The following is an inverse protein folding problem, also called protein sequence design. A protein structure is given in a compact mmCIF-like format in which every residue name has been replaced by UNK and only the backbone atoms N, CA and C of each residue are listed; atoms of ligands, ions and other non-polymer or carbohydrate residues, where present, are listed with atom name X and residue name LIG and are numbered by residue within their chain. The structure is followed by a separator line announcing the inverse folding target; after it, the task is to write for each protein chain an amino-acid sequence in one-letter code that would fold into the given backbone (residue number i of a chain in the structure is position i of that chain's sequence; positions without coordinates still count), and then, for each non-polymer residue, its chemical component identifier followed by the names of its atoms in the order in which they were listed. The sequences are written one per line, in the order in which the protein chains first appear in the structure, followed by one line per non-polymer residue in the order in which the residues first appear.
data_IF_919460443131
#
_entry.id   IF_919460443131
#
_cell.length_a   1.000
_cell.length_b   1.000
_cell.length_c   1.000
_cell.angle_alpha   90.00
_cell.angle_beta   90.00
_cell.angle_gamma   90.00
#
_symmetry.space_group_name_H-M   'P 1'
#
loop_
_entity.id
_entity.type
_entity.pdbx_description
1 polymer ?
#
# COMPACT_ATOMS: atom_id res chain seq x y z
N UNK A 1 -5.09 -15.46 -13.13
CA UNK A 1 -4.73 -14.60 -13.92
C UNK A 1 -3.48 -13.81 -13.81
N UNK A 2 -2.82 -13.48 -14.62
CA UNK A 2 -1.15 -12.82 -13.80
C UNK A 2 -1.53 -11.42 -13.68
N UNK A 3 -0.47 -11.08 -12.51
CA UNK A 3 -0.52 -9.63 -11.56
C UNK A 3 0.16 -8.83 -12.94
N UNK A 4 -0.55 -7.50 -12.75
CA UNK A 4 0.37 -6.29 -13.41
C UNK A 4 2.03 -6.27 -13.18
N UNK A 5 2.69 -6.02 -13.52
CA UNK A 5 3.86 -4.98 -13.06
C UNK A 5 3.55 -3.85 -12.76
N UNK A 6 3.83 -3.21 -11.87
CA UNK A 6 3.69 -2.00 -11.48
C UNK A 6 5.34 -1.15 -11.00
N UNK A 7 5.64 -0.14 -10.42
CA UNK A 7 6.12 0.96 -10.19
C UNK A 7 6.09 0.96 -8.78
N UNK A 8 7.03 0.95 -7.59
CA UNK A 8 7.05 1.40 -6.65
C UNK A 8 6.46 2.53 -6.35
N UNK A 9 6.87 3.32 -7.17
CA UNK A 9 6.25 5.03 -6.81
C UNK A 9 4.39 5.10 -7.14
N UNK A 10 4.13 4.24 -8.24
CA UNK A 10 3.06 4.24 -8.87
C UNK A 10 2.13 3.37 -7.47
N UNK A 11 2.51 2.27 -6.97
CA UNK A 11 1.77 1.62 -6.25
C UNK A 11 1.15 2.53 -4.99
N UNK A 12 2.23 2.89 -4.42
CA UNK A 12 2.58 4.01 -3.49
C UNK A 12 1.40 4.85 -3.54
N UNK A 13 1.52 5.69 -4.83
CA UNK A 13 -0.07 6.78 -5.25
C UNK A 13 -1.17 6.23 -5.06
N UNK A 14 -1.35 4.85 -6.02
CA UNK A 14 -2.57 4.02 -5.71
C UNK A 14 -3.02 3.98 -4.31
N UNK A 15 -2.60 3.40 -3.52
CA UNK A 15 -2.47 2.84 -2.05
C UNK A 15 -2.79 4.10 -1.40
N UNK A 16 -2.04 5.32 -1.58
CA UNK A 16 -2.60 6.45 -0.63
C UNK A 16 -3.75 6.96 -1.13
N UNK A 17 -4.20 6.98 -2.13
CA UNK A 17 -5.33 7.38 -3.16
C UNK A 17 -6.97 6.27 -2.31
N UNK A 18 -6.36 4.95 -2.33
CA UNK A 18 -7.29 3.94 -1.90
C UNK A 18 -7.92 4.00 -0.67
N UNK A 19 -6.63 4.45 0.59
CA UNK A 19 -6.82 4.65 1.79
C UNK A 19 -7.77 5.67 2.32
N UNK A 20 -7.88 6.86 1.12
CA UNK A 20 -7.91 7.79 2.14
C UNK A 20 -9.68 7.76 1.68
N UNK A 21 -10.19 7.22 0.50
CA UNK A 21 -11.03 7.10 0.04
C UNK A 21 -12.22 6.23 1.16
N UNK A 22 -11.56 5.52 1.98
CA UNK A 22 -11.97 4.75 3.60
C UNK A 22 -12.88 6.17 4.05
N UNK A 23 -14.11 5.81 4.63
CA UNK A 23 -14.46 7.09 6.00
C UNK A 23 -13.73 6.93 6.82
N UNK A 24 -13.00 8.15 7.85
CA UNK A 24 -12.23 7.69 8.98
C UNK A 24 -11.06 7.74 8.73
N UNK A 25 -10.07 7.86 6.81
CA UNK A 25 -8.89 7.94 7.23
C UNK A 25 -8.29 8.81 6.20
N UNK A 26 -9.32 10.06 6.39
CA UNK A 26 -9.02 11.10 5.78
C UNK A 26 -7.69 11.68 5.96
N UNK A 27 -7.14 11.37 6.86
CA UNK A 27 -6.01 12.26 8.07
C UNK A 27 -4.66 11.65 6.91
N UNK A 28 -4.26 10.37 6.38
CA UNK A 28 -3.04 9.34 6.05
C UNK A 28 -2.80 10.77 5.05
N UNK A 29 -1.46 10.85 5.12
CA UNK A 29 -0.78 11.74 4.56
C UNK A 29 0.58 11.25 3.37
N UNK A 30 0.84 10.08 3.88
CA UNK A 30 1.75 9.31 3.06
C UNK A 30 1.68 7.58 2.97
N UNK A 31 2.02 7.22 1.85
CA UNK A 31 1.99 5.80 2.20
C UNK A 31 3.31 4.96 1.43
N UNK A 32 4.08 4.47 1.88
CA UNK A 32 5.50 4.00 1.31
C UNK A 32 5.40 2.35 1.00
N UNK A 33 5.92 2.04 0.35
CA UNK A 33 6.13 0.40 -0.21
C UNK A 33 7.51 0.05 0.63
N UNK A 34 7.37 -1.04 1.34
CA UNK A 34 8.38 -1.37 2.09
C UNK A 34 9.19 -3.20 1.45
N UNK A 35 10.11 -3.79 1.10
CA UNK A 35 10.03 -4.45 0.28
C UNK A 35 11.46 -5.32 1.08
N UNK A 36 10.75 -6.59 2.00
CA UNK A 36 11.89 -7.14 2.80
C UNK A 36 13.08 -7.68 1.67
N UNK A 37 14.65 -7.24 2.10
CA UNK A 37 15.45 -7.20 1.68
C UNK A 37 15.40 -8.82 1.31
N UNK A 38 15.47 -10.05 1.86
CA UNK A 38 15.74 -11.32 1.93
C UNK A 38 14.54 -11.80 1.59
N UNK A 39 13.71 -11.88 0.70
CA UNK A 39 13.02 -12.72 -0.26
C UNK A 39 12.41 -12.98 -1.79
N UNK A 40 12.55 -13.77 -1.95
CA UNK A 40 12.62 -13.86 -3.46
C UNK A 40 11.33 -13.03 -4.00
N UNK A 41 11.37 -12.01 -4.46
CA UNK A 41 10.23 -11.44 -5.25
C UNK A 41 8.99 -10.75 -5.15
N UNK A 42 8.91 -9.71 -5.41
CA UNK A 42 7.31 -9.01 -5.78
C UNK A 42 6.32 -9.29 -4.86
N UNK A 43 5.79 -10.03 -4.16
CA UNK A 43 4.83 -10.92 -3.02
C UNK A 43 4.85 -10.04 -1.89
N UNK A 44 6.57 -9.96 -1.25
CA UNK A 44 6.45 -9.45 -0.21
C UNK A 44 7.15 -8.10 0.21
N UNK A 45 5.56 -7.17 0.04
CA UNK A 45 5.79 -6.03 0.06
C UNK A 45 4.68 -5.56 1.31
N UNK A 46 4.86 -5.28 2.54
CA UNK A 46 3.91 -3.94 3.36
C UNK A 46 3.99 -2.42 2.90
N UNK A 47 2.81 -2.12 3.55
CA UNK A 47 2.57 -0.59 3.33
C UNK A 47 2.42 0.03 4.60
N UNK A 48 3.68 0.68 4.66
CA UNK A 48 4.04 1.71 5.85
C UNK A 48 3.13 3.14 5.59
N UNK A 49 2.05 3.07 6.56
CA UNK A 49 1.33 4.30 6.31
C UNK A 49 1.28 5.64 7.78
N UNK A 50 1.45 6.52 7.03
CA UNK A 50 1.87 7.75 7.76
C UNK A 50 0.52 8.24 7.64
N UNK A 51 -0.04 8.94 9.04
CA UNK A 51 -1.28 9.75 8.96
C UNK A 51 -0.87 10.79 9.90
N UNK A 52 -1.65 12.02 9.74
CA UNK A 52 -1.59 13.34 10.72
C UNK A 52 -2.49 13.23 12.42
N UNK A 53 -1.77 13.40 13.40
CA UNK A 53 -2.59 13.38 14.77
C UNK A 53 -4.33 13.43 14.33
N UNK A 54 -4.86 13.14 15.33
CA UNK A 54 -6.60 12.60 15.01
C UNK A 54 -6.72 11.87 14.38
N UNK A 55 -5.97 10.92 13.27
CA UNK A 55 -6.63 10.37 12.56
C UNK A 55 -7.26 8.62 13.59
N UNK A 56 -8.30 8.39 12.63
CA UNK A 56 -9.09 6.85 13.60
C UNK A 56 -8.07 5.81 12.81
N UNK A 57 -7.29 5.28 14.08
CA UNK A 57 -5.99 4.47 13.69
C UNK A 57 -6.52 2.85 13.79
N UNK A 58 -7.91 2.44 14.03
CA UNK A 58 -8.51 1.58 13.64
C UNK A 58 -9.27 1.56 12.21
N UNK A 59 -9.70 2.70 11.87
CA UNK A 59 -10.01 2.87 10.67
C UNK A 59 -8.62 2.67 9.50
N UNK A 60 -7.61 3.81 9.65
CA UNK A 60 -6.59 3.55 9.25
C UNK A 60 -5.83 2.05 8.77
N UNK A 61 -5.62 1.37 9.82
CA UNK A 61 -5.44 -0.17 9.74
C UNK A 61 -6.04 -1.00 8.93
N UNK A 62 -7.79 -1.02 9.09
CA UNK A 62 -8.59 -1.64 8.18
C UNK A 62 -8.76 -1.46 6.77
N UNK A 63 -8.54 0.24 6.42
CA UNK A 63 -8.36 0.70 5.15
C UNK A 63 -6.67 0.23 4.58
N UNK A 64 -5.83 0.25 5.43
CA UNK A 64 -4.65 -0.18 4.72
C UNK A 64 -3.81 -1.63 4.41
N UNK A 65 -5.33 -2.62 5.50
CA UNK A 65 -5.30 -4.23 4.99
C UNK A 65 -6.15 -3.94 4.01
N UNK A 66 -7.36 -4.18 3.30
CA UNK A 66 -7.95 -4.03 2.39
C UNK A 66 -7.54 -3.42 1.42
N UNK A 67 -6.59 -2.46 1.55
CA UNK A 67 -6.02 -2.17 -0.13
C UNK A 67 -4.74 -3.17 0.05
N UNK A 68 -4.03 -3.10 0.92
CA UNK A 68 -3.18 -3.65 0.80
C UNK A 68 -3.26 -5.78 0.17
N UNK A 69 -4.20 -6.36 0.74
CA UNK A 69 -4.61 -7.49 0.15
C UNK A 69 -5.84 -7.33 -1.30
N UNK A 70 -5.82 -5.90 -1.66
CA UNK A 70 -6.16 -5.71 -3.40
C UNK A 70 -5.24 -5.82 -4.10
N UNK A 71 -4.68 -5.00 -3.42
CA UNK A 71 -3.44 -4.51 -4.28
C UNK A 71 -2.14 -5.80 -4.74
N UNK A 72 -1.96 -6.69 -3.65
CA UNK A 72 -1.19 -7.77 -3.73
C UNK A 72 -1.77 -9.02 -4.94
N UNK A 73 -2.85 -8.28 -4.21
CA UNK A 73 -3.62 -9.59 -5.85
C UNK A 73 -3.39 -9.51 -7.19
N UNK A 74 -3.18 -7.88 -7.79
CA UNK A 74 -3.38 -7.42 -8.81
C UNK A 74 -2.11 -6.89 -9.20
N UNK A 75 -1.01 -6.59 -8.58
CA UNK A 75 -0.08 -6.57 -8.83
C UNK A 75 1.04 -7.03 -8.40
N UNK A 76 2.40 -7.38 -9.00
CA UNK A 76 3.64 -7.64 -8.62
C UNK A 76 4.54 -6.11 -8.52
N UNK A 77 5.61 -6.04 -7.66
CA UNK A 77 6.53 -5.04 -8.00
C UNK A 77 7.73 -5.04 -9.11
N UNK A 78 7.79 -4.01 -10.18
CA UNK A 78 9.08 -4.20 -11.45
C UNK A 78 10.14 -3.84 -10.64
N UNK A 79 10.71 -4.71 -10.24
CA UNK A 79 12.24 -4.80 -9.96
C UNK A 79 12.98 -3.97 -10.57
N UNK A 80 13.50 -2.72 -10.03
CA UNK A 80 14.76 -1.86 -10.75
C UNK A 80 15.34 -2.57 -11.11
N UNK A 81 15.92 -2.64 -12.76
CA UNK A 81 16.55 -3.03 -13.46
C UNK A 81 17.59 -2.23 -13.06
#
# INVERSE_FOLDING_TARGET
MAKALISKADLELIALQDIRSFPGSEHVISVEVECEAHQPQGINWTLCVTAADGGDLDRIQYAAKVTSDRLKRRYDLRLAS
#
